data_IF_298952411443
#
_entry.id   IF_298952411443
#
_cell.length_a   1.000
_cell.length_b   1.000
_cell.length_c   1.000
_cell.angle_alpha   90.00
_cell.angle_beta   90.00
_cell.angle_gamma   90.00
#
_symmetry.space_group_name_H-M   'P 1'
#
loop_
_entity.id
_entity.type
_entity.pdbx_description
1 polymer ?
#
# COMPACT_ATOMS: atom_id res chain seq x y z
N UNK A 1 -29.43 11.78 2.57
CA UNK A 1 -28.02 11.79 2.95
C UNK A 1 -27.14 10.76 2.85
N UNK A 2 -26.12 10.56 2.55
CA UNK A 2 -25.04 9.17 2.25
C UNK A 2 -24.34 9.82 3.65
N UNK A 3 -23.98 8.54 3.79
CA UNK A 3 -22.70 8.31 5.10
C UNK A 3 -22.15 7.22 4.95
N UNK A 4 -20.53 7.94 4.95
CA UNK A 4 -19.47 6.88 4.34
C UNK A 4 -18.64 7.07 5.66
N UNK A 5 -18.09 5.70 5.78
CA UNK A 5 -16.95 5.43 7.04
C UNK A 5 -15.66 4.66 6.73
N UNK A 6 -14.89 5.88 5.61
CA UNK A 6 -13.92 5.48 5.12
C UNK A 6 -12.83 6.64 5.35
N UNK A 7 -11.68 6.52 5.29
CA UNK A 7 -10.48 6.82 5.60
C UNK A 7 -10.76 7.64 4.37
N UNK A 8 -10.31 9.05 4.27
CA UNK A 8 -10.26 9.83 3.18
C UNK A 8 -8.90 10.36 3.08
N UNK A 9 -7.70 11.14 2.36
CA UNK A 9 -7.30 11.75 2.12
C UNK A 9 -7.01 13.39 2.92
N UNK A 10 -6.35 13.44 2.94
CA UNK A 10 -6.33 14.47 4.12
C UNK A 10 -6.84 15.68 3.53
N UNK A 11 -6.59 16.33 2.08
CA UNK A 11 -7.07 17.12 2.10
C UNK A 11 -8.89 17.33 1.20
N UNK A 12 -9.24 15.87 1.08
CA UNK A 12 -10.55 16.07 0.83
C UNK A 12 -11.44 17.11 1.67
N UNK A 13 -11.63 16.57 2.41
CA UNK A 13 -12.55 18.19 3.08
C UNK A 13 -12.73 19.07 2.74
N UNK A 14 -11.53 19.73 2.54
CA UNK A 14 -11.55 20.67 1.73
C UNK A 14 -12.16 21.25 0.20
N UNK A 15 -11.30 19.88 0.06
CA UNK A 15 -11.78 19.76 -1.55
C UNK A 15 -13.43 19.76 -1.89
N UNK A 16 -14.17 19.15 -0.80
CA UNK A 16 -15.59 19.03 -0.93
C UNK A 16 -16.14 20.24 -1.22
N UNK A 17 -15.79 20.91 0.06
CA UNK A 17 -16.26 22.58 0.44
C UNK A 17 -16.11 23.54 -0.62
N UNK A 18 -14.65 23.25 -1.35
CA UNK A 18 -14.59 24.44 -2.11
C UNK A 18 -15.49 23.90 -3.35
N UNK A 19 -16.05 22.82 -3.48
CA UNK A 19 -17.36 22.70 -4.37
C UNK A 19 -18.48 22.85 -4.40
N UNK A 20 -18.59 23.42 -3.25
CA UNK A 20 -20.18 23.97 -2.29
C UNK A 20 -20.93 23.15 -1.50
N UNK A 21 -20.17 21.61 -1.22
CA UNK A 21 -20.44 21.62 -0.96
C UNK A 21 -20.20 20.99 0.87
N UNK A 22 -21.34 20.51 2.24
CA UNK A 22 -20.55 20.28 2.90
C UNK A 22 -20.34 18.99 3.62
N UNK A 23 -19.47 18.88 4.33
CA UNK A 23 -18.88 17.04 4.88
C UNK A 23 -18.98 17.59 6.72
N UNK A 24 -19.32 16.27 7.10
CA UNK A 24 -18.57 16.32 8.44
C UNK A 24 -17.68 14.92 8.55
N UNK A 25 -16.72 14.89 9.67
CA UNK A 25 -15.61 13.99 9.23
C UNK A 25 -15.13 14.05 10.70
N UNK A 26 -14.35 12.89 11.15
CA UNK A 26 -13.18 13.05 12.20
C UNK A 26 -12.46 12.30 12.17
N UNK A 27 -11.25 13.26 13.11
CA UNK A 27 -9.61 12.73 13.03
C UNK A 27 -9.80 11.15 14.16
N UNK A 28 -8.97 9.96 13.47
CA UNK A 28 -8.91 8.67 14.12
C UNK A 28 -7.09 8.97 14.34
N UNK A 29 -7.05 8.33 15.44
CA UNK A 29 -5.52 7.73 15.47
C UNK A 29 -5.01 6.04 16.14
N UNK A 30 -3.71 6.32 16.47
CA UNK A 30 -3.52 4.52 16.76
C UNK A 30 -4.07 3.57 16.33
N UNK A 31 -4.62 2.99 16.93
CA UNK A 31 -5.19 1.39 16.43
C UNK A 31 -6.41 1.69 15.30
N UNK A 32 -7.13 2.53 15.93
CA UNK A 32 -8.58 3.32 14.86
C UNK A 32 -7.91 3.47 13.21
N UNK A 33 -7.04 4.53 13.73
CA UNK A 33 -6.12 4.73 12.01
C UNK A 33 -6.04 3.44 11.07
N UNK A 34 -4.87 2.82 12.00
CA UNK A 34 -4.40 1.81 11.49
C UNK A 34 -5.56 0.80 10.67
N UNK A 35 -6.10 0.46 11.16
CA UNK A 35 -7.44 -0.53 11.12
C UNK A 35 -7.94 0.11 9.38
N UNK A 36 -8.37 1.41 9.52
CA UNK A 36 -8.94 2.18 8.79
C UNK A 36 -8.13 2.01 6.99
N UNK A 37 -6.61 1.88 7.71
CA UNK A 37 -5.57 2.09 6.58
C UNK A 37 -5.74 0.45 5.92
N UNK A 38 -5.46 -0.43 6.90
CA UNK A 38 -6.07 -2.23 5.87
C UNK A 38 -7.05 -1.90 5.11
N UNK A 39 -8.26 -1.24 5.63
CA UNK A 39 -9.60 -1.52 4.76
C UNK A 39 -9.18 -0.78 3.49
N UNK A 40 -8.76 0.15 3.66
CA UNK A 40 -8.24 1.20 2.72
C UNK A 40 -7.23 0.77 1.78
N UNK A 41 -6.10 -0.18 1.92
CA UNK A 41 -5.47 -0.36 1.07
C UNK A 41 -5.85 -1.72 0.66
N UNK A 42 -6.88 -2.47 0.81
CA UNK A 42 -7.43 -3.70 0.39
C UNK A 42 -8.42 -3.02 -1.04
N UNK A 43 -9.06 -1.59 -0.73
CA UNK A 43 -10.20 -0.85 -1.63
C UNK A 43 -9.22 -0.61 -3.07
N UNK A 44 -8.20 -0.15 -2.17
CA UNK A 44 -7.34 0.67 -3.47
C UNK A 44 -6.94 -0.50 -4.79
N UNK A 45 -6.52 -1.62 -3.93
CA UNK A 45 -6.05 -3.11 -4.46
C UNK A 45 -7.24 -3.27 -5.47
N UNK A 46 -8.46 -3.40 -4.93
CA UNK A 46 -9.75 -3.81 -5.57
C UNK A 46 -9.92 -3.04 -7.04
N UNK A 47 -9.50 -1.42 -6.76
CA UNK A 47 -9.90 -0.43 -7.74
C UNK A 47 -8.75 -0.95 -9.01
N UNK A 48 -7.82 -1.41 -8.06
CA UNK A 48 -6.63 -1.02 -9.55
C UNK A 48 -6.99 -2.22 -10.35
N UNK A 49 -7.04 -3.18 -9.70
CA UNK A 49 -7.63 -4.81 -10.35
C UNK A 49 -8.76 -4.44 -11.47
N UNK A 50 -9.69 -3.48 -10.97
CA UNK A 50 -10.37 -2.88 -11.93
C UNK A 50 -10.47 -2.42 -13.17
N UNK A 51 -9.76 -0.98 -12.32
CA UNK A 51 -9.33 0.04 -13.93
C UNK A 51 -8.03 0.15 -14.62
N UNK A 52 -6.90 -0.78 -13.46
CA UNK A 52 -5.81 -0.74 -14.43
C UNK A 52 -5.28 -0.45 -14.67
N UNK A 53 -5.10 1.38 -14.10
CA UNK A 53 -4.70 2.43 -14.51
C UNK A 53 -3.31 3.37 -13.28
N UNK A 54 -2.92 3.80 -14.01
CA UNK A 54 -1.46 5.08 -13.31
C UNK A 54 -1.97 5.33 -12.08
N UNK A 55 -3.38 5.95 -11.79
CA UNK A 55 -3.97 6.35 -10.84
C UNK A 55 -4.18 5.74 -9.95
N UNK A 56 -4.71 4.69 -10.26
CA UNK A 56 -4.84 3.35 -8.57
C UNK A 56 -3.85 2.79 -8.40
N UNK A 57 -2.29 3.26 -9.20
CA UNK A 57 -1.51 2.34 -8.28
C UNK A 57 -1.43 3.64 -7.56
N UNK A 58 -0.89 4.92 -8.16
CA UNK A 58 -0.80 6.17 -6.75
C UNK A 58 -1.19 6.14 -5.91
N UNK A 59 -3.09 5.52 -5.90
CA UNK A 59 -3.41 5.57 -4.65
C UNK A 59 -3.01 4.76 -3.54
N UNK A 60 -2.40 3.44 -4.28
CA UNK A 60 -2.36 2.09 -3.37
C UNK A 60 -0.60 2.40 -2.92
N UNK A 61 0.20 3.31 -3.47
CA UNK A 61 1.96 3.91 -2.88
C UNK A 61 0.64 4.95 -1.68
N UNK A 62 0.36 5.66 -1.69
CA UNK A 62 -0.16 6.63 -1.03
C UNK A 62 -0.20 5.52 0.50
N UNK A 63 -1.29 4.42 0.91
CA UNK A 63 -1.72 3.84 1.73
C UNK A 63 -0.91 3.44 1.88
N UNK A 64 0.02 2.75 1.33
CA UNK A 64 1.62 2.12 1.43
C UNK A 64 2.16 2.41 2.60
N UNK A 65 2.46 4.02 1.64
CA UNK A 65 3.61 5.04 2.75
C UNK A 65 2.65 5.49 4.04
N UNK A 66 1.07 5.16 4.26
CA UNK A 66 0.34 5.66 5.40
C UNK A 66 0.45 4.30 6.40
N UNK A 67 0.69 3.52 5.95
CA UNK A 67 0.93 1.78 6.72
C UNK A 67 2.25 2.41 7.39
N UNK A 68 3.10 2.65 6.54
CA UNK A 68 5.03 2.39 7.39
C UNK A 68 4.99 3.41 8.18
N UNK A 69 4.17 4.45 7.89
CA UNK A 69 4.57 5.56 9.01
C UNK A 69 3.73 5.25 10.34
N UNK A 70 2.45 4.01 10.18
CA UNK A 70 1.94 3.87 11.32
C UNK A 70 2.88 2.91 11.78
N UNK A 71 3.77 1.75 11.30
CA UNK A 71 4.47 1.18 11.82
C UNK A 71 5.94 1.77 12.15
N UNK A 72 6.12 2.93 12.12
CA UNK A 72 7.30 3.77 12.89
C UNK A 72 8.03 3.96 11.57
N UNK A 73 7.71 3.54 10.56
CA UNK A 73 8.25 4.02 9.45
C UNK A 73 8.77 5.10 8.46
N UNK A 74 9.52 5.82 8.46
CA UNK A 74 9.64 6.85 7.28
C UNK A 74 9.23 6.51 5.48
N UNK A 75 9.01 7.10 4.49
CA UNK A 75 8.64 7.08 3.34
C UNK A 75 10.02 6.79 2.66
N UNK A 76 11.19 7.30 3.40
CA UNK A 76 12.40 7.15 2.77
C UNK A 76 12.63 5.58 3.12
N UNK A 77 12.65 5.78 4.22
CA UNK A 77 12.99 4.22 4.97
C UNK A 77 12.29 3.21 3.94
N UNK A 78 11.23 2.81 3.82
CA UNK A 78 10.42 2.44 2.19
C UNK A 78 11.16 1.73 1.66
N UNK A 79 11.17 3.34 0.73
CA UNK A 79 11.54 3.44 -0.43
C UNK A 79 13.39 2.71 -0.66
N UNK A 80 14.01 2.76 0.59
CA UNK A 80 15.87 2.08 0.61
C UNK A 80 15.75 0.85 0.58
N UNK A 81 14.30 0.36 1.40
CA UNK A 81 13.96 -0.97 1.66
C UNK A 81 14.11 -1.51 0.25
N UNK A 82 12.72 -1.11 -0.22
CA UNK A 82 12.68 -1.77 -1.32
C UNK A 82 13.70 -1.55 -2.58
N UNK A 83 14.38 -0.41 -2.82
CA UNK A 83 15.80 -1.02 -3.65
C UNK A 83 16.47 -1.81 -3.17
N UNK A 84 16.88 -1.54 -1.46
CA UNK A 84 17.71 -2.77 -1.24
C UNK A 84 17.21 -4.18 -1.89
N UNK A 85 15.75 -4.46 -1.54
CA UNK A 85 15.70 -5.81 -1.83
C UNK A 85 15.49 -5.83 -3.35
N UNK A 86 15.40 -4.74 -4.13
CA UNK A 86 15.57 -5.17 -5.28
C UNK A 86 16.62 -5.27 -6.14
N UNK A 87 17.62 -4.98 -5.34
CA UNK A 87 19.35 -5.24 -6.01
C UNK A 87 19.70 -6.55 -5.42
N UNK A 88 19.20 -7.33 -4.35
CA UNK A 88 19.28 -8.44 -3.58
C UNK A 88 18.64 -9.43 -4.89
N UNK A 89 17.25 -8.95 -4.75
CA UNK A 89 16.18 -10.55 -5.25
C UNK A 89 15.85 -9.67 -6.99
N UNK A 90 16.29 -8.51 -6.86
CA UNK A 90 15.65 -8.26 -8.44
C UNK A 90 13.93 -7.76 -8.88
N UNK A 91 13.80 -7.37 -9.42
CA UNK A 91 12.26 -7.08 -9.78
C UNK A 91 11.59 -8.21 -10.68
N UNK A 92 10.50 -7.76 -11.68
CA UNK A 92 9.58 -8.99 -12.04
C UNK A 92 9.79 -8.76 -13.42
N UNK A 93 10.87 -8.13 -14.23
CA UNK A 93 10.92 -7.86 -15.41
C UNK A 93 11.18 -9.38 -15.99
N UNK A 94 11.32 -10.14 -15.69
CA UNK A 94 12.21 -11.39 -16.50
C UNK A 94 10.51 -12.13 -16.37
N UNK A 95 9.51 -12.03 -15.61
CA UNK A 95 8.37 -12.96 -15.66
C UNK A 95 8.82 -14.37 -15.11
N UNK A 96 9.67 -14.34 -14.54
CA UNK A 96 9.90 -15.92 -13.69
C UNK A 96 9.19 -16.52 -13.09
N UNK A 97 8.57 -17.71 -13.29
CA UNK A 97 7.34 -18.50 -12.17
C UNK A 97 8.20 -19.80 -11.72
N UNK A 98 7.82 -19.69 -10.74
CA UNK A 98 8.86 -21.39 -10.18
C UNK A 98 7.55 -22.05 -10.09
N UNK A 99 8.16 -23.17 -11.06
CA UNK A 99 7.19 -24.36 -10.61
C UNK A 99 7.55 -25.62 -9.97
N UNK A 100 8.90 -25.38 -9.42
CA UNK A 100 9.02 -26.69 -8.74
C UNK A 100 10.70 -26.11 -7.71
N UNK A 101 10.77 -26.52 -7.05
CA UNK A 101 11.97 -26.46 -5.80
C UNK A 101 11.95 -28.02 -5.11
N UNK A 102 13.65 -28.42 -5.65
CA UNK A 102 13.94 -29.43 -5.31
C UNK A 102 15.72 -29.45 -4.43
N UNK A 103 15.54 -30.13 -3.38
CA UNK A 103 16.41 -29.94 -1.93
C UNK A 103 17.70 -30.26 -2.96
N UNK A 104 18.83 -30.12 -2.64
CA UNK A 104 20.03 -30.68 -3.38
C UNK A 104 20.45 -31.29 -2.16
N UNK A 105 20.80 -32.65 -2.67
CA UNK A 105 21.22 -33.66 -1.33
C UNK A 105 22.71 -33.50 -1.54
N UNK A 106 23.03 -32.41 -1.32
CA UNK A 106 24.51 -32.10 -1.23
C UNK A 106 24.72 -31.62 0.19
N UNK A 107 25.97 -31.89 0.86
CA UNK A 107 26.35 -31.39 2.46
C UNK A 107 26.03 -29.84 2.16
N UNK A 108 26.18 -29.24 1.62
CA UNK A 108 25.72 -27.31 1.92
C UNK A 108 25.06 -27.17 1.07
N UNK A 109 24.23 -27.10 0.72
CA UNK A 109 22.63 -26.87 0.14
C UNK A 109 22.91 -25.24 0.48
N UNK A 110 23.25 -24.78 -0.27
CA UNK A 110 23.15 -23.66 0.31
C UNK A 110 21.46 -23.07 0.72
N UNK A 111 21.16 -21.90 1.14
CA UNK A 111 20.18 -21.50 1.69
C UNK A 111 19.40 -20.18 0.97
N UNK A 112 19.15 -20.01 0.40
CA UNK A 112 18.88 -19.42 -0.63
C UNK A 112 18.17 -17.85 -0.48
#
# INVERSE_FOLDING_TARGET
MKKYNKLVRDKIPEIIEADGKTCKYEIVTGEEKYKLLEEKIQEEVNEFLEDKNLEELADIMEVVFALANELGHSEYELVKKREYKNVERGGFKKGIVLTELKKIDLINEGSN
#
